data_IF_331760955198
#
_entry.id   IF_331760955198
#
_cell.length_a   1.000
_cell.length_b   1.000
_cell.length_c   1.000
_cell.angle_alpha   90.00
_cell.angle_beta   90.00
_cell.angle_gamma   90.00
#
_symmetry.space_group_name_H-M   'P 1'
#
loop_
_entity.id
_entity.type
_entity.pdbx_description
1 polymer ?
#
# COMPACT_ATOMS: atom_id res chain seq x y z
N UNK A 1 1.92 -34.20 -2.12
CA UNK A 1 2.39 -32.79 -1.26
C UNK A 1 2.83 -33.01 -0.17
N UNK A 2 4.02 -32.70 0.23
CA UNK A 2 4.13 -32.67 1.57
C UNK A 2 3.97 -32.03 2.33
N UNK A 3 3.41 -32.41 3.65
CA UNK A 3 2.68 -30.97 4.54
C UNK A 3 3.87 -30.53 5.51
N UNK A 4 4.09 -29.79 5.68
CA UNK A 4 5.13 -29.01 7.10
C UNK A 4 3.94 -28.65 7.91
N UNK A 5 3.78 -29.15 9.27
CA UNK A 5 2.91 -28.60 10.56
C UNK A 5 4.09 -27.71 10.82
N UNK A 6 3.66 -26.68 11.70
CA UNK A 6 3.91 -25.70 12.72
C UNK A 6 3.38 -25.29 13.43
N UNK A 7 3.71 -25.27 14.85
CA UNK A 7 3.41 -24.88 15.92
C UNK A 7 2.61 -23.60 16.18
N UNK A 8 3.61 -22.32 15.25
CA UNK A 8 3.12 -21.00 15.63
C UNK A 8 3.10 -20.32 14.17
N UNK A 9 3.16 -19.06 14.15
CA UNK A 9 3.70 -18.05 12.53
C UNK A 9 4.50 -17.74 12.93
N UNK A 10 5.46 -17.81 13.91
CA UNK A 10 7.23 -17.73 13.83
C UNK A 10 7.80 -18.52 13.08
N UNK A 11 7.57 -19.71 13.25
CA UNK A 11 7.85 -20.61 12.26
C UNK A 11 8.33 -20.74 11.03
N UNK A 12 6.70 -20.23 10.62
CA UNK A 12 6.91 -19.84 9.39
C UNK A 12 7.80 -19.17 8.36
N UNK A 13 8.19 -18.03 8.97
CA UNK A 13 9.82 -17.23 8.03
C UNK A 13 10.43 -18.72 8.19
N UNK A 14 10.87 -19.19 8.99
CA UNK A 14 12.40 -20.16 9.14
C UNK A 14 12.02 -21.32 7.87
N UNK A 15 10.55 -21.94 8.09
CA UNK A 15 10.57 -22.89 7.04
C UNK A 15 10.23 -22.63 5.74
N UNK A 16 9.77 -21.17 5.24
CA UNK A 16 10.02 -20.78 4.19
C UNK A 16 11.71 -20.84 3.88
N UNK A 17 12.20 -20.26 4.50
CA UNK A 17 13.68 -19.92 4.14
C UNK A 17 14.35 -21.56 4.39
N UNK A 18 14.12 -22.16 4.90
CA UNK A 18 14.67 -24.00 4.55
C UNK A 18 13.88 -24.16 3.42
N UNK A 19 13.30 -24.11 3.05
CA UNK A 19 12.84 -24.77 1.97
C UNK A 19 13.27 -23.65 0.99
N UNK A 20 13.83 -22.27 0.68
CA UNK A 20 14.19 -21.94 -0.58
C UNK A 20 16.01 -22.44 -0.46
N UNK A 21 16.54 -22.86 0.40
CA UNK A 21 17.84 -23.01 0.51
C UNK A 21 17.55 -24.23 0.41
N UNK A 22 16.55 -25.30 0.52
CA UNK A 22 16.98 -26.84 -0.39
C UNK A 22 16.55 -26.48 -1.49
N UNK A 23 15.35 -25.49 -2.58
CA UNK A 23 15.30 -25.36 -4.15
C UNK A 23 16.82 -25.65 -4.28
N UNK A 24 17.32 -24.01 -3.86
CA UNK A 24 18.69 -23.49 -4.06
C UNK A 24 19.67 -24.48 -4.25
N UNK A 25 20.03 -25.58 -3.14
CA UNK A 25 21.05 -26.95 -3.24
C UNK A 25 20.07 -27.71 -4.86
N UNK A 26 19.11 -27.96 -4.87
CA UNK A 26 18.36 -29.06 -5.88
C UNK A 26 18.91 -28.50 -7.20
N UNK A 27 19.04 -26.98 -7.21
CA UNK A 27 19.45 -26.23 -8.26
C UNK A 27 20.89 -26.51 -8.69
N UNK A 28 21.78 -26.04 -7.47
CA UNK A 28 23.29 -26.01 -7.76
C UNK A 28 23.76 -27.54 -7.56
N UNK A 29 23.16 -28.42 -7.29
CA UNK A 29 23.46 -30.37 -7.47
C UNK A 29 22.80 -30.92 -8.47
N UNK A 30 22.25 -30.55 -9.30
CA UNK A 30 21.45 -30.95 -10.30
C UNK A 30 22.15 -30.69 -12.09
N UNK A 31 22.97 -29.68 -11.96
CA UNK A 31 23.96 -29.63 -13.22
C UNK A 31 22.69 -29.38 -14.22
N UNK A 32 21.29 -29.15 -13.98
CA UNK A 32 20.19 -28.87 -15.41
C UNK A 32 20.16 -28.04 -15.54
N UNK A 33 20.02 -28.32 -16.82
CA UNK A 33 19.61 -26.73 -17.67
C UNK A 33 18.45 -26.01 -17.49
N UNK A 34 17.89 -26.59 -16.43
CA UNK A 34 16.44 -26.12 -16.45
C UNK A 34 16.05 -25.27 -15.22
N UNK A 35 15.58 -24.68 -14.94
CA UNK A 35 15.06 -23.42 -14.25
C UNK A 35 13.79 -24.11 -13.20
N UNK A 36 14.23 -23.92 -11.74
CA UNK A 36 13.57 -24.35 -10.68
C UNK A 36 12.46 -23.19 -10.38
N UNK A 37 11.39 -23.20 -10.83
CA UNK A 37 9.82 -22.49 -10.36
C UNK A 37 10.09 -22.05 -8.72
N UNK A 38 10.20 -20.78 -8.57
CA UNK A 38 10.09 -20.19 -7.14
C UNK A 38 8.82 -20.71 -6.52
N UNK A 39 8.50 -20.88 -4.96
CA UNK A 39 7.35 -20.94 -4.71
C UNK A 39 5.54 -20.67 -4.99
N UNK A 40 5.41 -20.99 -5.34
CA UNK A 40 3.90 -20.20 -5.62
C UNK A 40 3.21 -20.23 -4.19
N UNK A 41 2.84 -18.72 -3.68
CA UNK A 41 2.06 -18.47 -3.12
C UNK A 41 0.55 -18.80 -3.59
N UNK A 42 -0.29 -19.52 -3.14
CA UNK A 42 -1.72 -20.17 -3.73
C UNK A 42 -2.30 -19.55 -3.07
N UNK A 43 -2.58 -18.58 -1.40
CA UNK A 43 -3.43 -18.32 -0.59
C UNK A 43 -3.31 -18.92 0.31
N UNK A 44 -4.25 -18.40 1.22
CA UNK A 44 -4.79 -19.15 2.32
C UNK A 44 -6.07 -19.90 1.86
N UNK A 45 -6.04 -21.68 2.00
CA UNK A 45 -6.50 -22.14 2.03
C UNK A 45 -8.35 -22.05 2.31
N UNK A 46 -8.20 -21.04 3.76
CA UNK A 46 -9.60 -20.95 4.49
C UNK A 46 -9.97 -19.90 3.65
N UNK A 47 -11.03 -20.02 2.82
CA UNK A 47 -11.94 -18.77 2.42
C UNK A 47 -12.92 -18.03 3.25
N UNK A 48 -12.95 -18.71 4.45
CA UNK A 48 -13.60 -18.56 5.61
C UNK A 48 -13.60 -17.07 6.49
N UNK A 49 -12.26 -16.60 6.27
CA UNK A 49 -11.93 -15.57 7.07
C UNK A 49 -12.57 -14.44 6.51
N UNK A 50 -13.25 -13.42 7.44
CA UNK A 50 -13.82 -12.36 7.36
C UNK A 50 -13.41 -11.38 6.86
N UNK A 51 -12.92 -10.90 5.53
CA UNK A 51 -11.99 -10.17 4.94
C UNK A 51 -12.84 -8.92 5.06
N UNK A 52 -12.13 -7.67 5.69
CA UNK A 52 -13.49 -6.38 5.69
C UNK A 52 -13.45 -6.28 4.36
N UNK A 53 -12.53 -6.23 3.32
CA UNK A 53 -12.36 -5.58 1.80
C UNK A 53 -11.51 -6.61 1.41
N UNK A 54 -11.50 -6.81 -0.14
CA UNK A 54 -10.25 -7.40 -0.79
C UNK A 54 -9.39 -6.77 -1.38
N UNK A 55 -9.30 -5.47 -1.80
CA UNK A 55 -8.59 -4.45 -1.96
C UNK A 55 -7.07 -4.45 -1.39
N UNK A 56 -6.99 -4.49 0.16
CA UNK A 56 -5.89 -4.50 0.53
C UNK A 56 -4.54 -5.20 0.26
N UNK A 57 -5.24 -7.05 -0.23
CA UNK A 57 -4.21 -7.83 -0.50
C UNK A 57 -3.08 -6.98 -1.84
N UNK A 58 -3.49 -6.12 -2.72
CA UNK A 58 -2.66 -5.58 -3.63
C UNK A 58 -1.50 -4.63 -3.12
N UNK A 59 -1.46 -4.39 -1.42
CA UNK A 59 -0.96 -2.96 -1.01
C UNK A 59 0.22 -3.77 -0.83
N UNK A 60 0.55 -4.80 -0.75
CA UNK A 60 1.93 -5.29 -0.66
C UNK A 60 3.80 -4.60 -0.14
N UNK A 61 3.73 -3.09 -0.65
CA UNK A 61 4.69 -2.02 -0.73
C UNK A 61 4.20 -1.26 -0.17
N UNK A 62 4.84 -0.83 1.17
CA UNK A 62 4.68 0.05 2.48
C UNK A 62 4.34 1.07 2.58
N UNK A 63 4.99 1.87 0.83
CA UNK A 63 4.55 2.92 0.35
C UNK A 63 4.24 3.04 -1.45
N UNK A 64 2.72 2.92 -1.40
CA UNK A 64 2.12 2.83 -3.05
C UNK A 64 1.65 4.34 -2.81
N UNK A 65 2.11 4.78 -3.24
CA UNK A 65 1.63 6.54 -3.52
C UNK A 65 0.53 6.39 -4.20
N UNK A 66 -0.39 7.58 -3.37
CA UNK A 66 -2.02 7.62 -3.73
C UNK A 66 -2.29 7.58 -5.14
N UNK A 67 -1.64 8.04 -5.95
CA UNK A 67 -1.92 8.47 -7.71
C UNK A 67 -1.63 6.63 -7.86
N UNK A 68 -0.64 5.96 -7.95
CA UNK A 68 -0.35 4.32 -7.91
C UNK A 68 -1.59 3.35 -7.18
N UNK A 69 -2.27 4.21 -6.49
CA UNK A 69 -3.21 3.44 -5.88
C UNK A 69 -4.23 3.76 -6.50
N UNK A 70 -4.49 4.31 -7.03
CA UNK A 70 -5.79 5.14 -7.87
C UNK A 70 -5.24 4.26 -9.27
N UNK A 71 -4.51 4.30 -9.79
CA UNK A 71 -4.19 3.44 -10.71
C UNK A 71 -4.44 1.99 -11.02
N UNK A 72 -4.32 1.22 -9.88
CA UNK A 72 -4.70 0.27 -9.49
C UNK A 72 -6.20 -0.37 -9.08
N UNK A 73 -7.02 0.94 -8.83
CA UNK A 73 -8.18 1.04 -8.53
C UNK A 73 -8.97 1.04 -9.92
N UNK A 74 -8.40 2.00 -10.92
CA UNK A 74 -8.81 2.10 -12.21
C UNK A 74 -8.67 0.84 -13.01
N UNK A 75 -7.95 0.38 -12.63
CA UNK A 75 -7.11 -1.31 -13.66
C UNK A 75 -8.74 -2.30 -12.77
N UNK A 76 -8.88 -2.24 -12.37
CA UNK A 76 -10.06 -3.42 -12.24
C UNK A 76 -11.63 -2.67 -12.08
N UNK A 77 -11.62 -1.44 -12.57
CA UNK A 77 -12.95 -0.94 -12.67
C UNK A 77 -13.73 -1.66 -14.07
N UNK A 78 -13.21 -1.92 -15.15
CA UNK A 78 -13.75 -2.80 -15.98
C UNK A 78 -14.57 -4.22 -15.77
N UNK A 79 -13.71 -5.02 -14.86
CA UNK A 79 -14.28 -6.31 -14.24
C UNK A 79 -15.27 -5.91 -13.42
N UNK A 80 -15.27 -4.72 -12.88
CA UNK A 80 -16.14 -4.60 -11.66
C UNK A 80 -17.38 -4.05 -12.04
N UNK A 81 -17.55 -2.89 -13.53
CA UNK A 81 -18.42 -3.16 -14.20
C UNK A 81 -19.46 -4.36 -14.79
N UNK A 82 -18.76 -5.13 -15.11
CA UNK A 82 -19.11 -6.51 -15.94
C UNK A 82 -19.95 -7.13 -14.48
N UNK A 83 -19.35 -7.43 -13.83
CA UNK A 83 -19.23 -7.99 -12.72
C UNK A 83 -21.14 -7.45 -12.12
N UNK A 84 -21.21 -6.24 -12.30
CA UNK A 84 -22.17 -5.60 -11.38
C UNK A 84 -23.25 -5.51 -12.35
N UNK A 85 -22.88 -4.75 -13.73
CA UNK A 85 -23.85 -4.92 -14.87
C UNK A 85 -24.54 -3.34 -14.78
N UNK A 86 -23.50 -2.61 -13.81
CA UNK A 86 -23.55 -0.93 -13.61
C UNK A 86 -22.19 -0.37 -14.42
N UNK A 87 -22.91 0.76 -14.70
CA UNK A 87 -21.79 1.34 -15.25
C UNK A 87 -21.61 2.36 -13.97
N UNK A 88 -19.75 2.24 -13.46
CA UNK A 88 -19.23 3.51 -12.59
C UNK A 88 -18.85 4.87 -13.41
N UNK A 89 -19.32 5.26 -13.41
CA UNK A 89 -20.19 6.89 -14.71
C UNK A 89 -19.45 7.93 -13.27
N UNK A 90 -18.72 8.98 -14.11
CA UNK A 90 -18.23 10.20 -12.78
C UNK A 90 -17.17 9.65 -11.86
N UNK A 91 -16.40 8.38 -12.22
CA UNK A 91 -14.89 8.05 -11.79
C UNK A 91 -14.09 8.42 -12.76
N UNK A 92 -13.80 9.18 -12.25
CA UNK A 92 -11.95 10.03 -12.93
C UNK A 92 -11.53 9.32 -13.32
N UNK A 93 -10.89 9.80 -14.92
CA UNK A 93 -9.57 8.92 -15.46
C UNK A 93 -8.82 9.53 -14.61
N UNK A 94 -7.21 8.70 -14.29
CA UNK A 94 -6.01 8.82 -14.15
C UNK A 94 -5.54 10.01 -14.15
N UNK A 95 -5.64 10.61 -15.62
CA UNK A 95 -5.15 12.40 -16.23
C UNK A 95 -6.14 12.96 -14.98
N UNK A 96 -7.28 13.31 -14.92
CA UNK A 96 -8.12 13.75 -14.70
C UNK A 96 -7.80 13.82 -12.63
N UNK A 97 -7.45 12.77 -12.61
CA UNK A 97 -7.40 12.40 -10.85
C UNK A 97 -5.73 12.85 -10.46
N UNK A 98 -5.08 12.98 -11.24
CA UNK A 98 -3.89 13.69 -11.31
C UNK A 98 -3.46 14.99 -10.96
N UNK A 99 -4.49 15.67 -12.06
CA UNK A 99 -4.58 16.77 -12.31
C UNK A 99 -5.32 17.58 -10.52
N UNK A 100 -6.23 16.80 -10.18
CA UNK A 100 -7.04 17.46 -9.18
C UNK A 100 -5.64 17.25 -8.04
N UNK A 101 -5.19 15.62 -7.75
CA UNK A 101 -4.04 15.85 -6.91
C UNK A 101 -3.18 16.71 -6.66
N UNK A 102 -2.81 17.33 -8.06
CA UNK A 102 -1.33 18.35 -8.39
C UNK A 102 -2.35 19.93 -7.83
N UNK A 103 -3.80 19.92 -8.55
CA UNK A 103 -4.39 21.25 -7.57
C UNK A 103 -4.06 21.41 -6.18
N UNK A 104 -4.42 20.41 -5.80
CA UNK A 104 -4.90 20.40 -3.72
C UNK A 104 -3.46 20.38 -3.12
N UNK A 105 -2.10 19.76 -3.89
CA UNK A 105 -0.96 19.63 -3.86
C UNK A 105 -0.26 21.33 -3.81
N UNK A 106 -0.69 21.76 -4.53
CA UNK A 106 -0.15 23.85 -5.22
C UNK A 106 -1.31 24.45 -4.08
N UNK A 107 -2.46 24.21 -3.69
CA UNK A 107 -3.65 24.51 -3.21
C UNK A 107 -3.28 25.15 -1.39
N UNK A 108 -2.26 23.80 -1.22
CA UNK A 108 -1.97 23.28 0.20
C UNK A 108 -0.42 24.35 0.57
N UNK A 109 -0.55 25.26 0.09
CA UNK A 109 0.86 25.68 0.42
C UNK A 109 0.93 25.57 2.04
N UNK A 110 2.25 24.86 2.32
CA UNK A 110 2.31 25.04 3.82
C UNK A 110 2.86 26.12 4.62
N UNK A 111 3.12 27.25 3.94
CA UNK A 111 3.35 28.60 4.60
C UNK A 111 1.74 29.25 4.38
N UNK A 112 1.26 28.83 3.46
CA UNK A 112 -0.30 29.12 3.87
C UNK A 112 -1.22 28.22 5.16
N UNK A 113 -0.99 27.29 4.94
CA UNK A 113 -1.28 26.59 6.10
C UNK A 113 -0.98 26.71 7.91
N UNK A 114 0.25 27.14 7.99
CA UNK A 114 1.11 27.69 9.33
C UNK A 114 1.04 29.21 9.47
N UNK A 115 0.45 29.95 8.46
CA UNK A 115 0.11 31.33 8.54
C UNK A 115 -1.36 31.86 8.98
N UNK A 116 -1.91 30.68 8.60
CA UNK A 116 -3.69 30.17 9.15
C UNK A 116 -3.56 29.83 10.91
N UNK A 117 -2.67 28.95 10.74
CA UNK A 117 -2.72 28.07 12.18
C UNK A 117 -1.79 29.19 12.95
N UNK A 118 -0.34 30.29 12.75
CA UNK A 118 -0.28 31.06 13.58
C UNK A 118 -1.34 32.64 14.04
N UNK A 119 -1.67 32.83 12.86
CA UNK A 119 -2.62 33.84 13.13
C UNK A 119 -3.98 33.37 14.09
N UNK A 120 -4.52 32.32 14.35
CA UNK A 120 -5.23 31.92 15.06
C UNK A 120 -4.64 31.85 16.44
N UNK A 121 -3.69 31.08 16.68
CA UNK A 121 -3.43 31.24 17.90
C UNK A 121 -2.63 32.76 18.63
N UNK A 122 -2.34 33.41 17.86
CA UNK A 122 -2.13 35.01 18.30
C UNK A 122 -3.60 35.02 18.45
N UNK A 123 -4.74 34.96 18.40
CA UNK A 123 -5.78 36.05 18.49
C UNK A 123 -6.78 35.24 19.72
N UNK A 124 -5.43 34.29 20.01
CA UNK A 124 -6.76 33.39 21.35
C UNK A 124 -5.18 33.27 22.47
N UNK A 125 -4.38 33.95 22.10
CA UNK A 125 -3.17 34.22 23.09
C UNK A 125 -2.66 32.81 23.38
N UNK A 126 -2.79 31.96 22.86
CA UNK A 126 -1.96 30.53 22.91
C UNK A 126 -1.07 29.87 22.35
N UNK A 127 0.22 31.16 22.12
CA UNK A 127 1.27 30.93 21.92
C UNK A 127 2.38 29.42 21.53
N UNK A 128 2.08 28.75 22.69
CA UNK A 128 2.96 27.62 23.02
C UNK A 128 2.17 26.53 22.52
N UNK A 129 0.82 26.32 22.27
CA UNK A 129 0.54 25.84 21.21
C UNK A 129 0.74 25.49 20.18
N UNK A 130 0.95 26.91 19.11
CA UNK A 130 0.95 27.24 18.34
C UNK A 130 2.70 26.90 17.45
N UNK A 131 3.08 27.37 18.88
CA UNK A 131 4.84 26.54 18.83
C UNK A 131 5.05 25.24 18.46
N UNK A 132 3.97 24.56 19.11
CA UNK A 132 4.28 22.98 19.11
C UNK A 132 3.45 22.38 17.87
N UNK A 133 2.34 22.89 17.03
CA UNK A 133 1.87 23.00 15.98
C UNK A 133 3.07 23.12 14.73
N UNK A 134 3.82 24.19 14.73
CA UNK A 134 4.76 24.91 13.89
C UNK A 134 5.84 23.47 13.87
N UNK A 135 6.28 22.79 15.25
CA UNK A 135 7.24 22.02 15.50
C UNK A 135 6.54 20.42 14.82
N UNK A 136 5.22 20.16 15.13
CA UNK A 136 5.40 18.76 14.28
C UNK A 136 5.07 18.76 13.11
N UNK A 137 4.65 20.13 12.34
CA UNK A 137 4.85 20.37 10.80
C UNK A 137 5.85 20.68 9.69
N UNK A 138 7.22 21.14 10.82
CA UNK A 138 8.70 21.21 10.37
C UNK A 138 9.03 19.46 9.66
N UNK A 139 8.68 18.54 10.46
CA UNK A 139 8.70 16.80 10.55
C UNK A 139 8.16 15.95 9.65
N UNK A 140 7.55 16.87 8.37
CA UNK A 140 7.01 16.15 7.63
C UNK A 140 8.19 16.49 6.39
N UNK A 141 8.58 15.81 6.12
CA UNK A 141 10.25 15.91 5.21
C UNK A 141 9.42 16.17 3.87
N UNK A 142 10.57 17.35 3.11
CA UNK A 142 10.23 17.69 2.06
C UNK A 142 10.90 16.41 0.64
N UNK A 143 9.74 15.83 0.26
CA UNK A 143 10.90 15.29 -1.06
C UNK A 143 10.68 16.45 -2.36
#
# INVERSE_FOLDING_TARGET
MKKIELDNWREFFHACDKLDTKRERIFSEANLPGYVSPFLFRGQANADWPLADTLERAAGEKDVGVLQYYGTILSVKPEIERFTGRILDGVPSYGEYRMALNSIQHSVDQNTILSKIFNLAVKEDKYSEAAALCFLFQRIPSE
#
